data_IF_850093555259
#
_entry.id   IF_850093555259
#
_cell.length_a   1.000
_cell.length_b   1.000
_cell.length_c   1.000
_cell.angle_alpha   90.00
_cell.angle_beta   90.00
_cell.angle_gamma   90.00
#
_symmetry.space_group_name_H-M   'P 1'
#
loop_
_entity.id
_entity.type
_entity.pdbx_description
1 polymer ?
#
# COMPACT_ATOMS: atom_id res chain seq x y z
N UNK A 1 7.28 18.40 4.00
CA UNK A 1 6.56 16.69 4.62
C UNK A 1 5.78 16.35 5.57
N UNK A 2 5.32 15.33 5.68
CA UNK A 2 3.97 14.89 6.70
C UNK A 2 4.98 14.69 7.82
N UNK A 3 4.59 15.07 9.41
CA UNK A 3 5.83 14.90 10.52
C UNK A 3 5.16 13.72 10.65
N UNK A 4 5.58 12.34 11.12
CA UNK A 4 5.22 11.04 11.33
C UNK A 4 5.12 10.47 12.65
N UNK A 5 5.21 11.84 13.45
CA UNK A 5 5.26 11.96 15.13
C UNK A 5 6.45 10.88 15.90
N UNK A 6 7.45 10.10 15.33
CA UNK A 6 8.05 9.68 15.37
C UNK A 6 9.46 10.07 16.74
N UNK A 7 9.78 8.92 17.63
CA UNK A 7 11.26 9.54 18.72
C UNK A 7 12.02 9.62 17.92
N UNK A 8 13.24 10.17 18.01
CA UNK A 8 14.66 10.24 17.25
C UNK A 8 14.97 8.84 17.59
N UNK A 9 15.41 8.49 18.57
CA UNK A 9 15.89 7.11 18.46
C UNK A 9 15.32 6.07 17.34
N UNK A 10 13.97 6.56 16.56
CA UNK A 10 13.52 5.32 15.58
C UNK A 10 14.28 6.03 14.09
N UNK A 11 15.29 6.68 14.49
CA UNK A 11 15.31 7.89 13.07
C UNK A 11 16.87 7.62 12.79
N UNK A 12 16.97 6.72 11.44
CA UNK A 12 17.92 6.13 10.22
C UNK A 12 18.82 7.45 9.60
N UNK A 13 17.60 8.16 8.89
CA UNK A 13 18.30 9.17 7.95
C UNK A 13 19.63 8.83 6.85
N UNK A 14 19.61 7.79 6.65
CA UNK A 14 21.00 6.91 5.73
C UNK A 14 20.43 6.76 4.12
N UNK A 15 21.01 7.35 3.48
CA UNK A 15 21.14 7.40 1.83
C UNK A 15 21.47 6.17 1.80
N UNK A 16 20.64 5.42 0.72
CA UNK A 16 21.05 4.14 0.00
C UNK A 16 21.01 4.10 -1.38
N UNK A 17 21.99 4.41 -2.10
CA UNK A 17 22.32 4.28 -3.33
C UNK A 17 21.91 3.23 -4.19
N UNK A 18 20.79 3.51 -5.16
CA UNK A 18 19.45 2.63 -6.19
C UNK A 18 20.33 1.43 -6.61
N UNK A 19 22.04 1.39 -6.73
CA UNK A 19 22.74 0.57 -6.97
C UNK A 19 22.61 -0.57 -6.37
N UNK A 20 22.31 -0.63 -4.97
CA UNK A 20 22.26 -1.17 -3.81
C UNK A 20 20.95 -2.32 -4.08
N UNK A 21 20.16 -2.07 -4.72
CA UNK A 21 18.51 -3.16 -5.13
C UNK A 21 18.89 -3.06 -6.93
N UNK A 22 19.39 -2.24 -7.51
CA UNK A 22 19.50 -2.38 -8.90
C UNK A 22 20.33 -3.70 -9.59
N UNK A 23 21.34 -3.84 -8.59
CA UNK A 23 22.60 -4.36 -9.24
C UNK A 23 22.72 -6.08 -9.95
N UNK A 24 21.45 -6.62 -9.70
CA UNK A 24 20.95 -8.05 -9.83
C UNK A 24 19.71 -7.91 -10.46
N UNK A 25 19.02 -6.74 -10.72
CA UNK A 25 18.03 -6.41 -11.64
C UNK A 25 17.84 -6.54 -13.08
N UNK A 26 17.52 -7.45 -14.04
CA UNK A 26 17.60 -7.24 -15.21
C UNK A 26 16.67 -5.57 -15.29
N UNK A 27 17.12 -5.28 -16.50
CA UNK A 27 16.32 -3.72 -17.37
C UNK A 27 15.95 -2.83 -15.82
N UNK A 28 17.26 -2.66 -15.30
CA UNK A 28 16.85 -2.16 -13.60
C UNK A 28 16.65 -0.33 -13.68
N UNK A 29 17.24 0.11 -15.30
CA UNK A 29 17.34 1.53 -15.62
C UNK A 29 15.44 1.74 -15.79
N UNK A 30 14.86 0.64 -16.45
CA UNK A 30 13.79 1.25 -16.68
C UNK A 30 12.70 1.04 -15.09
N UNK A 31 13.08 0.48 -14.43
CA UNK A 31 12.23 0.33 -13.03
C UNK A 31 13.02 1.61 -12.03
N UNK A 32 14.27 1.60 -12.30
CA UNK A 32 14.44 2.52 -11.24
C UNK A 32 14.86 4.20 -11.62
N UNK A 33 14.72 4.57 -13.05
CA UNK A 33 14.79 5.69 -13.86
C UNK A 33 14.05 6.98 -12.84
N UNK A 34 12.93 6.22 -12.43
CA UNK A 34 12.15 7.53 -12.13
C UNK A 34 12.22 7.82 -10.61
N UNK A 35 13.13 6.74 -9.67
CA UNK A 35 13.71 7.29 -8.60
C UNK A 35 14.78 8.41 -8.94
N UNK A 36 14.48 9.54 -8.05
CA UNK A 36 15.85 10.49 -7.62
C UNK A 36 17.27 9.76 -6.62
N UNK A 37 15.96 9.33 -5.37
CA UNK A 37 16.82 9.47 -4.20
C UNK A 37 16.31 8.38 -3.51
N UNK A 38 16.76 7.09 -2.24
CA UNK A 38 16.55 6.57 -1.46
C UNK A 38 17.10 6.91 0.06
N UNK A 39 16.20 7.19 0.40
CA UNK A 39 16.51 7.37 1.78
C UNK A 39 15.85 6.33 3.04
N UNK A 40 16.57 5.68 4.04
CA UNK A 40 16.18 4.38 4.92
C UNK A 40 16.03 5.77 6.26
N UNK A 41 14.51 6.23 6.46
CA UNK A 41 14.39 7.40 7.22
C UNK A 41 13.95 6.69 8.53
N UNK A 42 13.44 5.97 8.59
CA UNK A 42 13.04 5.24 9.73
C UNK A 42 12.74 3.62 10.27
N UNK A 43 13.57 3.49 11.33
CA UNK A 43 13.54 1.64 11.59
C UNK A 43 12.84 1.47 13.27
N UNK A 44 11.31 1.02 13.38
CA UNK A 44 11.21 0.87 14.31
C UNK A 44 11.37 -0.48 14.73
N UNK A 45 11.63 -0.92 16.04
CA UNK A 45 11.63 -1.96 16.87
C UNK A 45 11.59 -1.84 18.34
N UNK A 46 11.87 -3.10 19.06
CA UNK A 46 11.46 -2.63 20.38
C UNK A 46 12.68 -1.65 20.69
N UNK A 47 13.70 -1.52 20.55
CA UNK A 47 14.76 -1.06 21.14
C UNK A 47 14.82 0.58 20.71
N UNK A 48 14.02 1.29 19.53
CA UNK A 48 13.84 2.68 18.75
C UNK A 48 12.37 3.03 19.37
N UNK A 49 11.07 2.29 19.69
CA UNK A 49 9.93 3.11 19.84
C UNK A 49 9.66 2.18 21.31
N UNK A 50 10.28 1.24 21.87
CA UNK A 50 10.05 1.10 23.45
C UNK A 50 8.51 -0.09 23.07
N UNK A 51 8.35 -0.50 22.11
CA UNK A 51 7.26 -1.29 21.77
C UNK A 51 7.54 -2.99 21.62
N UNK A 52 7.32 -3.92 22.25
CA UNK A 52 7.35 -5.00 21.77
C UNK A 52 7.21 -5.67 20.14
N UNK A 53 7.94 -6.55 20.35
CA UNK A 53 8.08 -7.20 18.47
C UNK A 53 7.44 -8.86 18.92
N UNK A 54 6.48 -8.90 17.49
CA UNK A 54 6.31 -10.33 17.22
C UNK A 54 7.03 -11.20 16.26
N UNK A 55 7.06 -12.75 16.20
CA UNK A 55 7.66 -13.67 15.49
C UNK A 55 7.38 -13.06 14.39
N UNK A 56 6.28 -12.16 13.84
CA UNK A 56 6.26 -12.55 12.58
C UNK A 56 6.22 -10.38 11.95
N UNK A 57 6.48 -9.60 12.96
CA UNK A 57 6.89 -8.40 12.73
C UNK A 57 7.97 -8.07 13.80
N UNK A 58 9.43 -8.44 12.97
CA UNK A 58 10.25 -7.92 14.41
C UNK A 58 10.68 -6.45 14.57
N UNK A 59 10.83 -5.46 13.12
CA UNK A 59 11.10 -4.56 12.77
C UNK A 59 9.77 -3.74 11.52
N UNK A 60 9.55 -2.55 11.55
CA UNK A 60 9.25 -2.12 10.50
C UNK A 60 10.29 -0.86 10.17
N UNK A 61 9.96 -0.75 9.01
CA UNK A 61 10.95 0.24 8.39
C UNK A 61 10.06 1.62 7.57
N UNK A 62 10.92 2.66 7.66
CA UNK A 62 10.36 3.41 6.69
C UNK A 62 11.28 4.39 5.47
N UNK A 63 10.69 4.33 4.46
CA UNK A 63 12.00 4.45 3.02
C UNK A 63 11.17 5.95 2.57
N UNK A 64 11.86 6.96 2.50
CA UNK A 64 11.33 8.05 1.65
C UNK A 64 12.38 7.87 0.37
N UNK A 65 11.30 8.27 -0.57
CA UNK A 65 11.51 7.54 -2.29
C UNK A 65 11.20 9.12 -2.75
N UNK A 66 12.54 9.66 -3.14
CA UNK A 66 12.53 11.01 -3.89
C UNK A 66 12.20 10.22 -5.34
N UNK A 67 11.07 10.91 -6.54
CA UNK A 67 10.58 10.78 -7.65
C UNK A 67 10.74 11.64 -8.28
N UNK A 68 11.49 11.65 -9.94
CA UNK A 68 11.47 12.66 -10.94
C UNK A 68 10.06 12.96 -11.16
N UNK A 69 9.23 11.75 -11.48
CA UNK A 69 7.82 11.98 -11.91
C UNK A 69 6.80 11.94 -10.87
N UNK A 70 5.44 12.31 -10.92
CA UNK A 70 4.53 11.35 -10.69
C UNK A 70 4.40 9.84 -10.52
N UNK A 71 4.86 8.87 -12.00
CA UNK A 71 4.48 7.89 -11.47
C UNK A 71 5.40 7.26 -10.63
N UNK A 72 4.06 5.91 -10.66
CA UNK A 72 4.76 5.02 -8.93
C UNK A 72 5.39 3.98 -9.22
N UNK A 73 6.56 4.02 -9.01
CA UNK A 73 7.47 2.91 -9.69
C UNK A 73 7.31 1.84 -8.69
N UNK A 74 6.45 1.13 -8.75
CA UNK A 74 5.65 -0.31 -8.48
C UNK A 74 7.04 -1.71 -8.60
N UNK A 75 7.66 -1.44 -9.77
CA UNK A 75 8.52 -2.72 -10.02
C UNK A 75 9.68 -2.15 -9.25
N UNK A 76 10.37 -1.04 -8.76
CA UNK A 76 11.28 -0.74 -7.88
C UNK A 76 11.22 -1.05 -6.61
N UNK A 77 10.01 -0.45 -6.15
CA UNK A 77 9.28 -0.55 -4.50
C UNK A 77 9.50 -1.98 -3.96
N UNK A 78 9.07 -3.39 -5.55
CA UNK A 78 9.40 -4.62 -5.04
C UNK A 78 10.63 -5.05 -5.07
N UNK A 79 11.47 -4.77 -5.85
CA UNK A 79 13.10 -4.90 -5.60
C UNK A 79 13.85 -4.46 -4.31
N UNK A 80 13.19 -3.23 -3.28
CA UNK A 80 13.40 -2.58 -2.58
C UNK A 80 13.38 -3.34 -1.46
N UNK A 81 11.73 -4.09 -1.54
CA UNK A 81 11.51 -4.96 -0.57
C UNK A 81 11.95 -5.88 -0.16
N UNK A 82 12.27 -6.95 -1.55
CA UNK A 82 12.77 -8.21 -1.68
C UNK A 82 13.78 -8.59 -0.88
N UNK A 83 14.98 -8.02 -1.17
CA UNK A 83 16.05 -8.33 0.29
C UNK A 83 16.16 -7.76 1.90
N UNK A 84 14.41 -7.45 1.97
CA UNK A 84 14.16 -6.75 3.78
C UNK A 84 13.03 -7.75 4.09
N UNK A 85 13.71 -8.28 5.25
CA UNK A 85 12.07 -9.24 5.67
C UNK A 85 11.35 -8.45 6.58
N UNK A 86 10.99 -7.70 6.66
CA UNK A 86 10.79 -6.51 7.13
C UNK A 86 9.43 -5.68 6.71
N UNK A 87 8.27 -5.37 7.03
CA UNK A 87 7.63 -4.35 6.34
C UNK A 87 8.09 -3.06 6.16
N UNK A 88 7.76 -2.30 4.97
CA UNK A 88 8.39 -0.74 4.81
C UNK A 88 7.42 -0.29 4.29
N UNK A 89 7.07 0.62 5.25
CA UNK A 89 6.11 2.05 4.85
C UNK A 89 6.61 3.17 4.00
N UNK A 90 6.62 3.07 2.49
CA UNK A 90 7.20 3.82 1.46
C UNK A 90 6.58 5.03 1.88
N UNK A 91 6.98 6.21 1.65
CA UNK A 91 6.46 7.98 1.28
C UNK A 91 7.64 8.10 0.05
N UNK A 92 6.22 8.44 -1.00
CA UNK A 92 6.64 8.34 -2.18
C UNK A 92 6.59 10.11 -2.11
N UNK A 93 7.69 10.69 -2.89
CA UNK A 93 8.02 12.12 -2.80
C UNK A 93 7.93 12.40 -4.45
N UNK A 94 7.04 13.48 -4.61
CA UNK A 94 7.75 14.48 -5.84
C UNK A 94 6.84 15.84 -6.13
N UNK A 95 7.85 16.68 -6.49
CA UNK A 95 7.90 18.50 -6.34
C UNK A 95 6.93 18.62 -4.73
N UNK A 96 7.76 18.45 -3.60
CA UNK A 96 7.05 18.23 -2.47
C UNK A 96 5.61 17.81 -1.66
N UNK A 97 4.99 17.18 -3.12
CA UNK A 97 4.04 16.26 -3.11
C UNK A 97 4.25 14.87 -2.76
N UNK A 98 3.55 14.05 -1.88
CA UNK A 98 3.64 12.55 -0.95
C UNK A 98 2.68 11.50 -1.47
N UNK A 99 2.35 10.68 -1.61
CA UNK A 99 2.12 9.75 -1.50
C UNK A 99 2.68 8.56 -0.49
N UNK A 100 1.84 7.82 0.22
CA UNK A 100 2.28 6.48 0.87
C UNK A 100 1.90 5.04 -0.10
N UNK A 101 3.16 4.39 0.42
CA UNK A 101 2.74 2.46 0.07
C UNK A 101 2.92 1.53 0.69
N UNK A 102 2.26 0.46 0.84
CA UNK A 102 2.69 -0.43 1.79
C UNK A 102 2.09 -1.57 0.92
N UNK A 103 2.99 -3.08 1.23
CA UNK A 103 2.72 -4.76 1.02
C UNK A 103 1.96 -5.20 1.89
N UNK A 104 0.95 -5.81 1.76
CA UNK A 104 1.03 -7.58 2.73
C UNK A 104 2.59 -7.81 3.54
N UNK A 105 2.33 -8.53 4.46
CA UNK A 105 3.38 -9.62 4.75
C UNK A 105 3.28 -11.07 3.72
N UNK A 106 2.36 -10.88 3.37
CA UNK A 106 2.14 -12.36 2.65
C UNK A 106 1.89 -12.17 1.38
N UNK A 107 1.89 -10.86 0.83
CA UNK A 107 1.86 -10.76 -0.92
C UNK A 107 2.40 -9.20 -1.12
N UNK A 108 3.33 -9.21 -2.26
CA UNK A 108 4.16 -8.41 -2.55
C UNK A 108 3.23 -7.49 -3.69
N UNK A 109 1.88 -7.62 -2.97
CA UNK A 109 1.19 -6.09 -3.53
C UNK A 109 1.02 -4.96 -3.16
N UNK A 110 1.68 -3.81 -3.45
CA UNK A 110 1.35 -2.34 -2.91
C UNK A 110 -0.16 -1.82 -2.84
N UNK A 111 -0.41 -1.54 -1.69
CA UNK A 111 -1.78 -0.26 -1.59
C UNK A 111 -1.22 0.82 -2.04
N UNK A 112 -1.73 1.87 -1.97
CA UNK A 112 -1.42 3.52 -2.39
C UNK A 112 -2.25 4.35 -1.82
N UNK A 113 -1.69 5.25 -1.39
CA UNK A 113 -2.82 6.71 -1.02
C UNK A 113 -2.97 7.00 -2.20
N UNK A 114 -3.66 8.39 -2.71
CA UNK A 114 -3.20 9.01 -3.46
C UNK A 114 -2.60 9.99 -2.82
N UNK A 115 -1.43 10.69 -4.03
CA UNK A 115 -0.97 11.82 -3.17
C UNK A 115 -1.62 13.38 -2.77
N UNK A 116 -1.05 13.68 -2.12
CA UNK A 116 -1.61 14.63 -0.76
C UNK A 116 -3.02 14.21 0.16
N UNK A 117 -3.01 12.91 -0.08
CA UNK A 117 -3.90 12.78 0.98
C UNK A 117 -3.48 12.36 2.55
N UNK A 118 -3.82 13.03 3.38
CA UNK A 118 -3.97 13.41 4.91
C UNK A 118 -3.88 12.22 5.71
N UNK A 119 -3.04 10.83 6.16
CA UNK A 119 -2.89 9.84 6.36
C UNK A 119 -2.14 9.96 7.85
N UNK A 120 -3.18 9.91 8.62
CA UNK A 120 -2.53 10.03 10.59
C UNK A 120 -2.26 8.63 10.67
N UNK A 121 -0.79 8.36 10.60
CA UNK A 121 -0.39 6.98 10.95
C UNK A 121 -0.18 6.85 12.39
N UNK A 122 -0.65 6.14 13.42
CA UNK A 122 -0.17 5.53 14.75
C UNK A 122 0.77 4.77 15.10
N UNK A 123 1.56 5.05 15.63
CA UNK A 123 2.55 4.01 15.50
C UNK A 123 2.95 3.10 16.73
N UNK A 124 1.99 4.07 18.04
CA UNK A 124 1.99 3.09 19.14
C UNK A 124 0.86 2.31 18.76
N UNK A 125 0.82 0.70 19.49
CA UNK A 125 -0.18 -0.15 20.00
C UNK A 125 1.15 -1.17 20.99
N UNK A 126 0.03 -2.30 21.07
CA UNK A 126 0.53 -3.05 22.28
C UNK A 126 1.70 -3.61 21.62
N UNK A 127 1.77 -3.91 20.39
CA UNK A 127 3.10 -5.07 19.61
C UNK A 127 3.33 -4.08 18.15
N UNK A 128 4.69 -4.32 18.04
CA UNK A 128 5.03 -4.20 16.22
C UNK A 128 3.83 -4.82 15.49
N UNK A 129 3.77 -5.86 15.38
CA UNK A 129 2.08 -6.24 14.41
C UNK A 129 0.63 -6.22 14.49
N UNK A 130 0.36 -5.45 15.61
CA UNK A 130 -0.57 -4.18 15.78
C UNK A 130 -0.20 -2.70 14.91
N UNK A 131 1.15 -2.55 15.64
CA UNK A 131 1.29 -1.22 14.75
C UNK A 131 1.33 -1.64 12.69
N UNK A 132 2.29 -2.57 12.50
CA UNK A 132 1.64 -2.95 11.50
C UNK A 132 0.49 -3.22 10.66
N UNK A 133 -0.67 -3.76 11.43
CA UNK A 133 -2.14 -3.99 11.16
C UNK A 133 -2.59 -2.80 10.93
N UNK A 134 -2.22 -1.75 11.60
CA UNK A 134 -3.20 -0.59 11.80
C UNK A 134 -2.86 0.31 10.80
N UNK A 135 -1.11 0.48 10.19
CA UNK A 135 -0.69 1.03 9.17
C UNK A 135 -1.32 1.01 7.85
N UNK A 136 -1.75 -0.98 7.74
CA UNK A 136 -2.01 -1.34 6.79
C UNK A 136 -3.77 -0.88 6.55
N UNK A 137 -4.33 -0.78 7.59
CA UNK A 137 -5.62 -0.49 7.58
C UNK A 137 -5.86 0.84 7.50
N UNK A 138 -5.16 1.69 7.52
CA UNK A 138 -5.05 3.34 6.82
C UNK A 138 -5.46 3.29 4.81
N UNK A 139 -4.98 1.90 4.50
CA UNK A 139 -5.16 1.95 3.07
C UNK A 139 -6.15 1.33 3.02
N UNK A 140 -7.22 0.56 3.84
CA UNK A 140 -7.99 -0.04 3.44
C UNK A 140 -9.35 0.96 3.18
N UNK A 141 -9.65 2.01 2.27
CA UNK A 141 -10.94 2.98 2.65
C UNK A 141 -11.86 2.76 3.12
N UNK A 142 -12.68 1.15 2.39
CA UNK A 142 -13.78 0.86 2.59
C UNK A 142 -14.42 0.49 3.98
N UNK A 143 -13.23 0.14 4.80
CA UNK A 143 -13.52 -0.65 6.06
C UNK A 143 -13.09 0.12 7.10
N UNK A 144 -14.41 0.53 8.35
CA UNK A 144 -14.82 1.34 8.72
C UNK A 144 -13.56 0.95 9.93
N UNK A 145 -12.54 2.15 10.27
CA UNK A 145 -11.29 1.92 11.84
C UNK A 145 -12.08 0.88 13.12
N UNK A 146 -13.40 1.74 13.39
CA UNK A 146 -14.52 1.30 14.68
C UNK A 146 -14.60 -0.61 14.17
N UNK A 147 -14.79 -0.73 13.15
CA UNK A 147 -14.76 -2.58 13.45
C UNK A 147 -14.30 -3.20 14.38
N UNK A 148 -15.08 -4.12 15.19
CA UNK A 148 -14.73 -5.25 15.23
C UNK A 148 -13.73 -6.85 14.62
N UNK A 149 -13.93 -6.15 13.44
CA UNK A 149 -13.23 -7.22 12.48
C UNK A 149 -11.78 -7.29 12.38
N UNK A 150 -11.31 -9.09 12.55
CA UNK A 150 -10.32 -8.92 12.44
C UNK A 150 -9.17 -8.16 11.13
N UNK A 151 -7.88 -8.65 11.66
CA UNK A 151 -7.15 -7.82 10.63
C UNK A 151 -7.53 -8.89 9.40
N UNK A 152 -7.34 -9.99 9.14
CA UNK A 152 -7.19 -11.20 7.89
C UNK A 152 -8.36 -10.89 7.32
N UNK A 153 -9.86 -10.69 8.22
CA UNK A 153 -11.17 -10.65 7.57
C UNK A 153 -11.45 -8.87 6.79
N UNK A 154 -10.74 -8.21 7.47
CA UNK A 154 -10.39 -7.01 6.83
C UNK A 154 -9.80 -6.86 5.28
N UNK A 155 -9.15 -7.47 5.04
CA UNK A 155 -8.38 -7.74 3.90
C UNK A 155 -8.77 -8.81 2.78
N UNK A 156 -9.96 -9.77 3.45
CA UNK A 156 -10.72 -10.40 2.58
C UNK A 156 -11.94 -9.71 1.98
N UNK A 157 -12.34 -8.69 2.58
CA UNK A 157 -13.46 -7.84 2.52
C UNK A 157 -12.61 -6.49 1.22
N UNK A 158 -11.47 -6.51 1.77
CA UNK A 158 -10.93 -5.00 1.02
C UNK A 158 -10.70 -5.98 -0.81
N UNK A 159 -10.53 -7.51 -0.74
CA UNK A 159 -10.21 -8.03 -1.70
C UNK A 159 -11.21 -8.48 -2.93
N UNK A 160 -12.20 -8.61 -2.33
CA UNK A 160 -13.52 -8.99 -2.16
C UNK A 160 -14.38 -7.97 -2.88
N UNK A 161 -14.25 -6.50 -2.51
CA UNK A 161 -14.53 -4.91 -3.18
C UNK A 161 -13.91 -4.89 -4.39
N UNK A 162 -12.33 -5.19 -4.22
CA UNK A 162 -11.75 -4.96 -5.61
C UNK A 162 -11.90 -5.40 -6.53
N UNK A 163 -12.31 -7.09 -6.48
CA UNK A 163 -12.81 -8.08 -7.23
C UNK A 163 -13.73 -7.30 -7.52
N UNK A 164 -15.08 -7.40 -7.05
CA UNK A 164 -16.40 -6.79 -7.81
C UNK A 164 -16.32 -5.66 -8.32
N UNK A 165 -15.33 -4.48 -7.95
CA UNK A 165 -15.16 -3.38 -9.00
C UNK A 165 -15.03 -3.44 -9.92
N UNK A 166 -13.80 -4.34 -10.18
CA UNK A 166 -12.97 -4.63 -11.61
C UNK A 166 -13.85 -5.39 -12.31
N UNK A 167 -14.63 -6.08 -11.76
CA UNK A 167 -15.46 -7.25 -12.74
C UNK A 167 -16.80 -6.05 -12.94
N UNK A 168 -17.54 -5.11 -12.32
CA UNK A 168 -18.75 -4.04 -12.10
C UNK A 168 -17.82 -3.60 -13.27
N UNK A 169 -16.64 -2.93 -13.29
CA UNK A 169 -16.49 -2.09 -13.98
C UNK A 169 -16.25 -2.86 -16.03
N UNK A 170 -16.00 -4.10 -15.59
CA UNK A 170 -15.81 -4.71 -16.93
C UNK A 170 -16.96 -4.67 -17.83
N UNK A 171 -17.93 -4.88 -16.80
CA UNK A 171 -19.41 -5.40 -17.40
C UNK A 171 -20.38 -4.24 -17.61
N UNK A 172 -20.15 -3.02 -17.13
CA UNK A 172 -20.42 -1.45 -17.43
C UNK A 172 -19.82 -1.39 -18.76
N UNK A 173 -18.63 -1.46 -19.13
CA UNK A 173 -17.66 -1.06 -20.14
C UNK A 173 -18.21 -2.01 -21.48
N UNK A 174 -18.47 -3.34 -21.12
CA UNK A 174 -19.05 -4.41 -22.01
C UNK A 174 -20.42 -3.76 -22.47
N UNK A 175 -21.24 -3.50 -21.83
CA UNK A 175 -22.63 -2.99 -21.61
C UNK A 175 -22.48 -1.41 -22.51
N UNK A 176 -21.82 -0.45 -21.86
CA UNK A 176 -21.57 0.82 -23.11
C UNK A 176 -21.58 0.75 -24.32
N UNK A 177 -20.72 -0.33 -24.72
CA UNK A 177 -19.89 -1.03 -26.37
C UNK A 177 -21.22 -1.86 -27.10
N UNK A 178 -21.78 -2.47 -26.38
CA UNK A 178 -22.81 -3.52 -26.85
C UNK A 178 -24.17 -2.78 -27.88
N UNK A 179 -24.39 -3.37 -28.68
CA UNK A 179 -25.46 -2.48 -29.55
C UNK A 179 -26.86 -3.22 -29.53
N UNK A 180 -26.66 -4.86 -29.72
CA UNK A 180 -27.76 -5.60 -29.34
C UNK A 180 -28.39 -5.48 -28.47
N UNK A 181 -29.92 -5.07 -27.99
CA UNK A 181 -30.71 -4.57 -26.79
C UNK A 181 -30.54 -6.31 -26.02
N UNK A 182 -30.61 -7.69 -26.73
CA UNK A 182 -31.24 -8.72 -26.12
C UNK A 182 -29.50 -8.89 -25.12
N UNK A 183 -28.47 -8.43 -25.71
CA UNK A 183 -27.16 -9.23 -25.04
C UNK A 183 -26.48 -7.82 -23.84
N UNK A 184 -27.18 -6.70 -23.87
CA UNK A 184 -27.40 -5.55 -23.00
C UNK A 184 -28.29 -6.37 -21.97
N UNK A 185 -29.76 -6.57 -22.42
CA UNK A 185 -29.65 -7.46 -21.59
C UNK A 185 -29.59 -8.03 -20.28
N UNK A 186 -29.24 -9.16 -21.08
CA UNK A 186 -27.96 -10.21 -20.28
C UNK A 186 -26.83 -9.78 -19.31
N UNK A 187 -26.41 -8.39 -19.90
CA UNK A 187 -25.18 -7.62 -19.04
C UNK A 187 -25.74 -7.13 -18.22
N UNK A 188 -26.83 -6.78 -18.00
CA UNK A 188 -27.18 -5.37 -17.31
C UNK A 188 -27.82 -7.06 -15.86
N UNK A 189 -28.53 -7.96 -16.33
CA UNK A 189 -28.67 -9.29 -15.51
C UNK A 189 -27.58 -9.67 -14.85
N UNK A 190 -26.33 -9.34 -15.54
CA UNK A 190 -24.99 -10.06 -14.40
C UNK A 190 -24.61 -8.65 -13.75
N UNK A 191 -24.70 -7.55 -14.35
CA UNK A 191 -24.03 -6.21 -13.62
C UNK A 191 -25.04 -6.19 -12.25
N UNK A 192 -26.47 -6.07 -11.78
CA UNK A 192 -27.32 -5.38 -11.17
C UNK A 192 -27.10 -6.17 -9.55
N UNK A 193 -26.97 -8.36 -9.80
CA UNK A 193 -26.37 -8.92 -8.30
C UNK A 193 -25.12 -8.07 -7.73
N UNK A 194 -24.30 -7.89 -8.49
CA UNK A 194 -22.49 -7.51 -8.41
C UNK A 194 -23.00 -5.67 -7.61
N UNK A 195 -23.43 -5.36 -8.22
CA UNK A 195 -23.68 -4.22 -7.58
C UNK A 195 -24.21 -3.92 -5.89
N UNK A 196 -25.71 -5.01 -5.91
CA UNK A 196 -25.84 -5.03 -5.00
C UNK A 196 -25.09 -5.69 -3.61
N UNK A 197 -24.25 -6.34 -3.91
CA UNK A 197 -23.18 -7.20 -3.18
C UNK A 197 -22.37 -6.01 -2.79
N UNK A 198 -21.42 -5.24 -4.20
CA UNK A 198 -20.84 -4.31 -3.68
C UNK A 198 -21.47 -2.99 -2.37
N UNK A 199 -22.50 -2.66 -2.64
CA UNK A 199 -23.38 -1.79 -1.37
C UNK A 199 -23.38 -2.76 -0.22
N UNK A 200 -23.53 -3.72 -0.43
CA UNK A 200 -23.53 -4.45 0.94
C UNK A 200 -22.18 -4.72 1.59
N UNK A 201 -21.03 -4.55 1.32
CA UNK A 201 -19.95 -4.47 1.64
C UNK A 201 -19.58 -3.31 2.13
N UNK A 202 -19.93 -1.76 1.92
CA UNK A 202 -19.27 -0.84 1.83
C UNK A 202 -20.19 -0.16 3.14
#
# INVERSE_FOLDING_TARGET
MPILNLPKSAKVDKFIAKKTFASKVPNAKAFFGNIEKIIWAYKLSPKTINIPNTTKVEEIHIFDIELKSKELPKKALYEIQKPIPYPILFRLIYDSKFCYAISLLEQQNYYFTEFDERVKFNFLDTDLEKVYQNIVKKFLKNIKEDSSIDFKQSIEIDKHIKTLEKEIQTLENKLKKEKQFNKQLELSRQLKPKEKELKGLL
#
